data_IF_177439107692
#
_entry.id   IF_177439107692
#
_cell.length_a   1.000
_cell.length_b   1.000
_cell.length_c   1.000
_cell.angle_alpha   90.00
_cell.angle_beta   90.00
_cell.angle_gamma   90.00
#
_symmetry.space_group_name_H-M   'P 1'
#
loop_
_entity.id
_entity.type
_entity.pdbx_description
1 polymer ?
#
# COMPACT_ATOMS: atom_id res chain seq x y z
N UNK A 1 5.35 -39.01 -26.99
CA UNK A 1 4.21 -37.29 -26.75
C UNK A 1 4.05 -37.14 -25.35
N UNK A 2 4.91 -36.52 -24.32
CA UNK A 2 4.62 -35.88 -23.23
C UNK A 2 5.56 -34.86 -22.70
N UNK A 3 6.46 -34.33 -23.67
CA UNK A 3 7.37 -33.94 -23.29
C UNK A 3 6.87 -32.33 -22.76
N UNK A 4 5.78 -31.76 -23.31
CA UNK A 4 5.15 -30.39 -23.21
C UNK A 4 4.42 -30.35 -22.00
N UNK A 5 3.26 -31.62 -21.34
CA UNK A 5 3.05 -31.32 -20.31
C UNK A 5 4.26 -31.79 -19.22
N UNK A 6 5.04 -32.60 -19.06
CA UNK A 6 5.77 -32.66 -18.37
C UNK A 6 6.49 -31.33 -18.16
N UNK A 7 6.94 -30.29 -19.00
CA UNK A 7 7.32 -28.72 -18.99
C UNK A 7 6.41 -28.03 -18.44
N UNK A 8 5.51 -28.04 -18.72
CA UNK A 8 3.97 -26.92 -18.02
C UNK A 8 4.02 -27.52 -16.90
N UNK A 9 4.42 -28.99 -16.42
CA UNK A 9 4.37 -28.90 -14.87
C UNK A 9 5.07 -28.63 -13.76
N UNK A 10 6.12 -28.62 -14.61
CA UNK A 10 7.58 -28.09 -13.94
C UNK A 10 7.93 -26.62 -13.79
N UNK A 11 7.30 -25.98 -15.02
CA UNK A 11 7.26 -24.47 -14.69
C UNK A 11 5.90 -24.32 -14.05
N UNK A 12 4.62 -25.04 -13.88
CA UNK A 12 3.93 -25.29 -12.59
C UNK A 12 4.85 -25.41 -11.01
N UNK A 13 5.40 -26.10 -10.69
CA UNK A 13 5.82 -26.57 -9.73
C UNK A 13 7.34 -25.70 -9.24
N UNK A 14 7.49 -24.29 -10.25
CA UNK A 14 9.04 -23.76 -9.89
C UNK A 14 8.04 -22.21 -9.30
N UNK A 15 8.42 -22.16 -7.87
CA UNK A 15 8.54 -21.42 -7.05
C UNK A 15 9.30 -20.42 -7.04
N UNK A 16 10.30 -20.28 -8.18
CA UNK A 16 11.66 -19.42 -7.99
C UNK A 16 10.92 -18.07 -8.57
N UNK A 17 9.50 -18.08 -8.84
CA UNK A 17 9.09 -16.58 -9.53
C UNK A 17 7.99 -15.88 -8.60
N UNK A 18 7.20 -17.07 -7.29
CA UNK A 18 6.47 -17.25 -6.51
C UNK A 18 7.00 -16.01 -5.59
N UNK A 19 8.10 -16.21 -4.85
CA UNK A 19 8.24 -15.30 -3.66
C UNK A 19 8.79 -13.72 -4.67
N UNK A 20 9.00 -13.33 -6.23
CA UNK A 20 9.15 -11.93 -6.63
C UNK A 20 7.63 -11.48 -6.88
N UNK A 21 7.18 -12.30 -7.57
CA UNK A 21 5.63 -11.86 -7.04
C UNK A 21 5.09 -11.07 -5.95
N UNK A 22 4.86 -11.96 -5.24
CA UNK A 22 4.53 -11.65 -3.89
C UNK A 22 5.00 -10.02 -3.01
N UNK A 23 7.00 -9.97 -3.13
CA UNK A 23 7.50 -9.12 -2.97
C UNK A 23 6.28 -7.84 -3.94
N UNK A 24 6.31 -7.57 -5.45
CA UNK A 24 6.00 -7.26 -5.94
C UNK A 24 4.90 -6.41 -5.54
N UNK A 25 3.91 -7.57 -5.38
CA UNK A 25 2.44 -7.37 -5.08
C UNK A 25 2.07 -6.53 -3.56
N UNK A 26 3.12 -6.97 -2.69
CA UNK A 26 2.91 -6.28 -1.78
C UNK A 26 3.82 -4.71 -1.40
N UNK A 27 4.49 -4.94 -2.11
CA UNK A 27 5.17 -2.85 -2.34
C UNK A 27 3.89 -2.45 -3.26
N UNK A 28 3.41 -2.94 -3.98
CA UNK A 28 2.05 -1.98 -4.47
C UNK A 28 0.84 -2.00 -3.99
N UNK A 29 0.92 -3.17 -3.09
CA UNK A 29 -0.22 -2.87 -1.96
C UNK A 29 -0.06 -1.66 -0.57
N UNK A 30 1.31 -1.95 -0.60
CA UNK A 30 2.03 -0.50 0.04
C UNK A 30 1.26 0.75 0.26
N UNK A 31 2.22 0.67 -1.54
CA UNK A 31 1.92 2.10 -2.18
C UNK A 31 0.42 2.31 -2.43
N UNK A 32 -0.60 2.05 -2.47
CA UNK A 32 -2.22 1.65 -2.83
C UNK A 32 -2.33 2.28 -1.94
N UNK A 33 -2.21 1.69 -0.43
CA UNK A 33 -2.53 1.85 1.11
C UNK A 33 -1.95 3.36 1.44
N UNK A 34 -0.70 3.88 1.27
CA UNK A 34 -0.14 5.13 1.34
C UNK A 34 -0.79 6.20 0.84
N UNK A 35 -1.04 5.72 -0.52
CA UNK A 35 -2.23 6.70 -1.60
C UNK A 35 -3.26 7.20 -0.61
N UNK A 36 -4.08 6.28 -0.47
CA UNK A 36 -5.50 6.08 0.27
C UNK A 36 -4.76 7.36 1.64
N UNK A 37 -3.64 6.62 2.67
CA UNK A 37 -3.65 7.96 3.52
C UNK A 37 -3.08 8.96 3.30
N UNK A 38 -2.40 9.07 2.28
CA UNK A 38 -2.37 10.62 2.01
C UNK A 38 -3.55 11.64 1.97
N UNK A 39 -4.31 11.07 0.76
CA UNK A 39 -5.70 11.34 0.74
C UNK A 39 -6.43 12.03 2.00
N UNK A 40 -6.26 11.08 3.20
CA UNK A 40 -7.40 11.34 4.33
C UNK A 40 -6.98 12.60 4.94
N UNK A 41 -5.23 12.15 5.44
CA UNK A 41 -4.59 12.71 5.81
C UNK A 41 -4.54 14.80 5.33
N UNK A 42 -4.34 14.63 4.43
CA UNK A 42 -4.21 16.11 3.07
C UNK A 42 -6.31 16.63 3.04
N UNK A 43 -7.10 15.70 3.32
CA UNK A 43 -8.24 15.96 3.74
C UNK A 43 -9.12 17.18 4.32
N UNK A 44 -9.53 18.52 3.58
CA UNK A 44 -10.19 19.40 4.69
C UNK A 44 -10.55 19.64 5.82
N UNK A 45 -11.27 18.03 6.14
CA UNK A 45 -11.48 17.82 7.51
C UNK A 45 -10.76 17.56 8.48
N UNK A 46 -9.43 16.51 8.35
CA UNK A 46 -8.03 16.32 8.70
C UNK A 46 -7.46 17.96 9.17
N UNK A 47 -7.23 18.57 8.15
CA UNK A 47 -6.65 19.62 7.73
C UNK A 47 -7.45 21.15 9.03
N UNK A 48 -8.51 20.84 8.82
CA UNK A 48 -9.48 21.63 9.80
C UNK A 48 -9.48 21.22 10.89
N UNK A 49 -9.57 20.28 11.23
CA UNK A 49 -9.80 19.54 12.63
C UNK A 49 -8.35 20.55 13.24
N UNK A 50 -6.84 19.62 12.55
CA UNK A 50 -5.94 19.68 13.08
C UNK A 50 -5.65 21.55 13.21
N UNK A 51 -6.11 22.43 12.40
CA UNK A 51 -5.78 24.25 12.23
C UNK A 51 -6.87 24.29 13.87
N UNK A 52 -8.09 23.86 13.97
CA UNK A 52 -9.00 24.46 14.96
C UNK A 52 -8.11 23.93 16.37
N UNK A 53 -7.31 23.21 16.15
CA UNK A 53 -6.93 22.24 17.55
C UNK A 53 -5.37 23.27 17.83
N UNK A 54 -4.95 23.75 16.80
CA UNK A 54 -3.73 24.94 17.04
C UNK A 54 -4.20 26.59 17.71
N UNK A 55 -5.11 26.91 16.79
CA UNK A 55 -5.97 27.81 16.85
C UNK A 55 -6.54 27.81 18.67
N UNK A 56 -7.39 27.09 18.72
CA UNK A 56 -7.19 26.92 20.19
C UNK A 56 -6.13 26.82 21.16
N UNK A 57 -5.15 26.28 20.95
CA UNK A 57 -3.94 26.26 21.73
C UNK A 57 -3.48 27.03 22.06
N UNK A 58 -3.47 28.52 21.00
CA UNK A 58 -2.67 29.43 20.88
C UNK A 58 -3.70 30.61 21.67
N UNK A 59 -5.10 30.50 21.29
CA UNK A 59 -6.04 31.62 22.04
C UNK A 59 -5.97 31.04 23.35
N UNK A 60 -6.00 29.77 23.84
CA UNK A 60 -6.16 29.95 25.44
C UNK A 60 -4.69 30.36 26.37
N UNK A 61 -3.58 30.81 25.83
CA UNK A 61 -2.51 31.92 26.12
C UNK A 61 -2.42 33.10 25.74
N UNK A 62 -3.35 33.64 25.70
CA UNK A 62 -3.19 35.30 25.52
C UNK A 62 -4.13 35.50 25.97
#
# INVERSE_FOLDING_TARGET
MYPLIARIRRARDDDTGMSTAEYAIGTIAAAAFAAVLYTVVTGDSVVGALTSLVEQAISVSV
#
